data_IF_334110755201
#
_entry.id   IF_334110755201
#
_cell.length_a   1.000
_cell.length_b   1.000
_cell.length_c   1.000
_cell.angle_alpha   90.00
_cell.angle_beta   90.00
_cell.angle_gamma   90.00
#
_symmetry.space_group_name_H-M   'P 1'
#
loop_
_entity.id
_entity.type
_entity.pdbx_description
1 polymer ?
#
# COMPACT_ATOMS: atom_id res chain seq x y z
N UNK A 1 7.85 1.30 4.66
CA UNK A 1 7.46 2.25 4.88
C UNK A 1 5.57 1.81 6.13
N UNK A 2 5.71 2.08 6.95
CA UNK A 2 4.87 1.62 7.91
C UNK A 2 3.79 3.20 7.12
N UNK A 3 2.17 3.04 7.29
CA UNK A 3 1.09 3.89 7.39
C UNK A 3 0.53 3.98 8.77
N UNK A 4 -0.03 5.04 9.27
CA UNK A 4 -0.70 4.53 10.84
C UNK A 4 -1.90 5.46 10.95
N UNK A 5 -2.87 4.41 11.53
CA UNK A 5 -4.34 4.42 11.53
C UNK A 5 -4.58 5.30 12.98
N UNK A 6 -5.64 5.89 13.11
CA UNK A 6 -6.24 5.47 14.52
C UNK A 6 -7.41 4.63 14.81
N UNK A 7 -7.63 4.16 13.97
CA UNK A 7 -8.90 2.96 14.07
C UNK A 7 -8.49 2.12 13.04
N UNK A 8 -9.55 0.44 12.99
CA UNK A 8 -9.34 -0.79 12.63
C UNK A 8 -10.29 -0.27 10.71
N UNK A 9 -9.97 0.96 10.57
CA UNK A 9 -11.14 1.25 9.66
C UNK A 9 -10.23 2.16 8.95
N UNK A 10 -10.82 1.82 7.40
CA UNK A 10 -10.85 2.89 6.00
C UNK A 10 -11.21 4.25 6.90
N UNK A 11 -10.40 5.16 6.09
CA UNK A 11 -10.91 6.81 6.80
C UNK A 11 -11.51 7.67 5.32
N UNK A 12 -11.56 7.02 3.98
CA UNK A 12 -12.15 7.14 3.03
C UNK A 12 -11.92 8.54 2.48
N UNK A 13 -13.06 9.84 2.73
CA UNK A 13 -12.76 11.25 2.82
C UNK A 13 -12.47 12.00 4.10
N UNK A 14 -11.91 11.10 4.56
CA UNK A 14 -10.62 12.26 5.84
C UNK A 14 -9.24 11.71 5.72
N UNK A 15 -8.47 12.46 6.25
CA UNK A 15 -7.46 12.10 6.56
C UNK A 15 -7.13 10.70 7.73
N UNK A 16 -6.25 10.43 7.31
CA UNK A 16 -6.07 9.91 8.78
C UNK A 16 -6.28 10.42 10.24
N UNK A 17 -5.48 11.51 10.27
CA UNK A 17 -6.30 12.35 11.40
C UNK A 17 -7.81 12.77 11.91
N UNK A 18 -8.54 11.97 10.99
CA UNK A 18 -10.22 12.35 10.78
C UNK A 18 -10.63 13.37 10.40
N UNK A 19 -9.51 14.38 9.95
CA UNK A 19 -9.96 15.22 9.19
C UNK A 19 -10.81 15.67 7.81
N UNK A 20 -12.02 16.29 7.75
CA UNK A 20 -12.36 16.18 6.36
C UNK A 20 -11.50 16.50 5.35
N UNK A 21 -11.77 16.25 4.05
CA UNK A 21 -10.93 16.40 2.48
C UNK A 21 -10.84 18.07 2.53
N UNK A 22 -10.22 18.70 1.77
CA UNK A 22 -10.17 19.86 1.43
C UNK A 22 -11.51 19.85 0.61
N UNK A 23 -12.68 21.51 0.07
CA UNK A 23 -13.79 21.03 -0.43
C UNK A 23 -13.28 20.42 -1.78
N UNK A 24 -12.46 20.57 -3.04
CA UNK A 24 -12.00 20.03 -3.91
C UNK A 24 -11.84 18.95 -4.08
N UNK A 25 -10.71 18.42 -3.03
CA UNK A 25 -10.72 16.87 -3.08
C UNK A 25 -11.74 15.93 -2.71
N UNK A 26 -12.23 16.51 -1.64
CA UNK A 26 -13.95 15.59 -1.46
C UNK A 26 -15.14 15.77 -2.30
N UNK A 27 -15.00 16.95 -3.23
CA UNK A 27 -15.75 16.77 -4.62
C UNK A 27 -15.30 15.99 -5.53
N UNK A 28 -13.93 15.58 -6.06
CA UNK A 28 -13.55 14.27 -6.64
C UNK A 28 -13.34 13.60 -6.12
N UNK A 29 -13.15 13.02 -4.82
CA UNK A 29 -13.59 11.73 -4.17
C UNK A 29 -14.93 11.60 -4.38
N UNK A 30 -16.45 12.00 -4.02
CA UNK A 30 -17.53 11.36 -4.70
C UNK A 30 -17.71 11.47 -5.69
N UNK A 31 -16.91 12.04 -7.10
CA UNK A 31 -16.92 11.59 -8.26
C UNK A 31 -16.15 10.06 -8.40
N UNK A 32 -15.09 9.92 -8.32
CA UNK A 32 -14.32 8.62 -8.15
C UNK A 32 -15.45 7.50 -7.77
N UNK A 33 -16.07 7.65 -6.40
CA UNK A 33 -16.66 6.85 -5.68
C UNK A 33 -17.84 6.40 -6.75
N UNK A 34 -18.60 7.45 -7.36
CA UNK A 34 -19.72 7.23 -8.13
C UNK A 34 -19.66 6.48 -9.41
N UNK A 35 -17.85 6.62 -10.12
CA UNK A 35 -17.45 5.75 -10.92
C UNK A 35 -16.80 4.63 -10.79
N UNK A 36 -16.76 4.25 -9.45
CA UNK A 36 -15.76 3.06 -9.04
C UNK A 36 -14.25 3.38 -9.01
N UNK A 37 -13.75 4.70 -9.46
CA UNK A 37 -12.46 4.71 -9.61
C UNK A 37 -11.82 5.05 -8.52
N UNK A 38 -11.89 4.75 -7.47
CA UNK A 38 -11.39 4.81 -6.13
C UNK A 38 -10.89 3.16 -6.21
N UNK A 39 -11.19 2.34 -6.58
CA UNK A 39 -10.87 0.86 -6.40
C UNK A 39 -10.53 0.95 -7.87
N UNK A 40 -9.43 1.14 -8.79
CA UNK A 40 -8.89 0.95 -9.86
C UNK A 40 -7.99 -0.57 -9.95
N UNK A 41 -8.06 -1.40 -8.96
CA UNK A 41 -7.31 -3.03 -9.06
C UNK A 41 -8.45 -3.52 -8.67
N UNK A 42 -8.10 -4.89 -8.89
CA UNK A 42 -8.69 -6.44 -8.24
C UNK A 42 -8.14 -6.12 -6.50
N UNK A 43 -8.98 -6.81 -6.08
CA UNK A 43 -7.93 -7.06 -4.55
C UNK A 43 -7.41 -8.59 -4.75
N UNK A 44 -7.71 -9.36 -5.22
CA UNK A 44 -6.91 -10.61 -5.85
C UNK A 44 -5.10 -10.36 -6.16
N UNK A 45 -5.42 -9.34 -6.69
CA UNK A 45 -3.45 -8.66 -7.69
C UNK A 45 -3.00 -8.13 -6.52
N UNK A 46 -3.76 -7.51 -5.29
CA UNK A 46 -3.17 -6.89 -3.90
C UNK A 46 -2.46 -7.78 -3.15
N UNK A 47 -3.58 -8.79 -2.86
CA UNK A 47 -3.54 -9.63 -2.22
C UNK A 47 -2.00 -10.95 -2.87
N UNK A 48 -2.12 -11.06 -4.05
CA UNK A 48 -1.05 -11.74 -4.78
C UNK A 48 0.43 -11.25 -4.30
N UNK A 49 0.28 -9.60 -4.29
CA UNK A 49 1.61 -8.94 -3.84
C UNK A 49 1.56 -9.26 -2.38
N UNK A 50 0.87 -9.00 -1.70
CA UNK A 50 1.19 -8.53 0.17
C UNK A 50 1.35 -10.54 0.48
N UNK A 51 1.46 -11.32 0.13
CA UNK A 51 1.67 -13.00 0.12
C UNK A 51 2.02 -13.67 -0.48
N UNK A 52 3.33 -12.79 -1.39
CA UNK A 52 4.19 -13.89 -2.25
C UNK A 52 5.37 -14.62 -1.49
N UNK A 53 5.68 -15.31 -2.31
CA UNK A 53 6.19 -16.22 -1.60
C UNK A 53 8.18 -15.43 -1.54
N UNK A 54 7.98 -14.75 -2.56
CA UNK A 54 9.23 -13.65 -2.31
C UNK A 54 9.62 -12.82 -1.21
N UNK A 55 10.05 -13.80 -0.06
CA UNK A 55 10.60 -12.29 1.01
C UNK A 55 11.51 -11.27 0.14
N UNK A 56 10.97 -10.50 -0.81
CA UNK A 56 11.45 -9.27 -1.24
C UNK A 56 11.18 -8.28 -0.57
N UNK A 57 10.58 -8.17 0.64
CA UNK A 57 10.17 -6.97 1.47
C UNK A 57 11.12 -6.13 1.81
N UNK A 58 10.69 -4.88 1.01
CA UNK A 58 11.92 -4.02 0.27
C UNK A 58 12.57 -4.47 -1.49
N UNK A 59 11.86 -4.12 -2.11
CA UNK A 59 12.37 -4.13 -3.63
C UNK A 59 12.63 -2.81 -4.89
N UNK A 60 13.17 -2.73 -5.50
CA UNK A 60 12.85 -1.60 -6.10
C UNK A 60 12.94 -2.19 -7.60
N UNK A 61 11.56 -1.42 -8.41
CA UNK A 61 11.19 -1.90 -9.86
C UNK A 61 11.61 -0.55 -10.36
N UNK A 62 10.93 -0.76 -11.82
CA UNK A 62 11.51 0.43 -12.88
C UNK A 62 9.73 1.34 -12.81
N UNK A 63 9.72 2.24 -12.32
CA UNK A 63 8.48 2.76 -12.29
C UNK A 63 8.77 3.89 -11.64
N UNK A 64 7.89 5.21 -11.57
CA UNK A 64 7.56 6.59 -11.44
C UNK A 64 8.01 6.61 -9.72
N UNK A 65 7.63 5.45 -8.78
CA UNK A 65 7.67 5.28 -7.18
C UNK A 65 8.57 4.09 -7.54
N UNK A 66 10.15 3.99 -7.78
CA UNK A 66 10.63 3.04 -7.90
C UNK A 66 10.98 2.14 -6.44
N UNK A 67 11.15 2.75 -5.14
CA UNK A 67 11.04 1.85 -3.61
C UNK A 67 9.49 1.14 -3.43
N UNK A 68 9.59 0.33 -3.11
CA UNK A 68 8.43 -0.45 -2.71
C UNK A 68 8.94 -1.31 -1.50
N UNK A 69 7.66 -1.53 -0.40
CA UNK A 69 7.32 -2.18 0.77
C UNK A 69 6.59 -2.10 0.97
N UNK A 70 6.14 -3.66 1.70
CA UNK A 70 4.67 -4.41 1.51
C UNK A 70 4.67 -4.54 3.36
N UNK A 71 3.30 -5.00 4.03
CA UNK A 71 3.12 -5.26 5.53
C UNK A 71 1.93 -6.00 5.31
N UNK A 72 2.00 -7.78 5.38
CA UNK A 72 0.96 -8.41 5.07
C UNK A 72 0.23 -9.06 6.70
N UNK A 73 0.86 -8.00 7.61
CA UNK A 73 0.34 -8.38 8.78
C UNK A 73 0.08 -7.07 9.45
N UNK A 74 -1.55 -6.90 10.01
CA UNK A 74 -2.04 -5.45 10.76
C UNK A 74 -1.40 -5.79 12.44
N UNK A 75 -1.08 -5.09 12.78
CA UNK A 75 -0.98 -4.85 14.32
C UNK A 75 -1.40 -3.62 14.87
N UNK A 76 -1.71 -4.03 16.27
CA UNK A 76 -1.81 -2.34 17.30
C UNK A 76 -0.19 -2.28 17.66
N UNK A 77 -0.17 -0.76 17.74
CA UNK A 77 1.26 -0.38 18.29
C UNK A 77 0.86 0.89 19.14
N UNK A 78 2.35 0.98 20.05
CA UNK A 78 1.95 2.02 20.90
C UNK A 78 3.41 3.04 19.93
N UNK A 79 2.93 4.26 19.58
CA UNK A 79 3.24 5.14 18.77
C UNK A 79 4.05 6.68 19.71
N UNK A 80 2.82 6.84 21.20
CA UNK A 80 2.86 7.69 21.77
C UNK A 80 2.84 7.44 23.21
N UNK A 81 4.26 7.15 23.83
CA UNK A 81 3.84 6.74 25.42
C UNK A 81 2.76 7.32 26.00
N UNK A 82 1.90 6.48 26.25
CA UNK A 82 0.80 6.79 27.40
C UNK A 82 -0.53 7.09 26.24
N UNK A 83 -0.78 7.08 25.20
CA UNK A 83 -1.27 7.02 24.33
C UNK A 83 -2.23 5.83 23.98
N UNK A 84 -3.31 5.91 23.38
CA UNK A 84 -4.22 4.93 22.83
C UNK A 84 -3.20 4.25 21.71
N UNK A 85 -3.06 2.99 21.73
CA UNK A 85 -2.03 2.33 20.70
C UNK A 85 -3.09 2.81 19.42
N UNK A 86 -2.02 3.00 17.82
CA UNK A 86 -2.25 3.11 16.66
C UNK A 86 -2.56 1.78 15.59
N UNK A 87 -3.08 1.73 15.23
CA UNK A 87 -3.44 1.00 14.05
C UNK A 87 -2.74 0.56 12.63
N UNK A 88 -1.47 -0.25 12.58
CA UNK A 88 -0.94 -0.08 11.64
C UNK A 88 -1.61 -1.40 11.03
N UNK A 89 -2.05 -1.19 9.56
CA UNK A 89 -2.81 -2.02 8.67
C UNK A 89 -1.85 -2.77 7.78
N UNK A 90 -2.44 -3.98 7.15
CA UNK A 90 -1.70 -4.41 5.88
C UNK A 90 -1.72 -3.59 4.76
N UNK A 91 -0.32 -3.18 4.04
CA UNK A 91 -0.13 -2.31 3.13
C UNK A 91 0.83 -2.82 1.84
N UNK A 92 0.76 -2.15 0.80
CA UNK A 92 1.60 -1.96 -0.03
C UNK A 92 2.34 -0.50 -0.40
N UNK A 93 3.42 -0.49 -0.13
CA UNK A 93 3.77 1.24 0.02
C UNK A 93 5.05 1.55 -0.94
N UNK A 94 4.84 2.52 -2.57
CA UNK A 94 5.39 2.91 -3.54
C UNK A 94 6.13 4.20 -2.85
N UNK A 95 7.33 4.43 -2.99
CA UNK A 95 8.04 5.88 -2.82
C UNK A 95 9.05 6.14 -3.75
N UNK A 96 9.69 7.19 -3.58
CA UNK A 96 10.81 7.90 -4.21
C UNK A 96 11.95 8.46 -2.96
N UNK A 97 11.26 8.12 -1.83
CA UNK A 97 12.15 8.61 -0.80
C UNK A 97 11.37 10.32 -0.54
N UNK A 98 10.36 10.95 -1.52
CA UNK A 98 10.49 12.02 -0.81
C UNK A 98 8.23 11.85 -0.74
N UNK A 99 7.61 11.00 -1.28
CA UNK A 99 6.14 10.93 -0.67
C UNK A 99 6.02 9.34 -0.92
N UNK A 100 5.16 8.99 -0.25
CA UNK A 100 4.43 7.53 -0.01
C UNK A 100 3.22 7.12 -0.78
N UNK A 101 2.90 6.56 -1.90
CA UNK A 101 1.83 6.07 -2.13
C UNK A 101 1.83 4.61 -1.69
N UNK A 102 0.37 4.58 -0.62
CA UNK A 102 0.04 3.22 0.04
C UNK A 102 -1.10 3.00 -0.43
N UNK A 103 -0.96 1.46 -0.84
CA UNK A 103 -2.67 0.99 -0.47
C UNK A 103 -2.69 0.16 0.27
N UNK A 104 -3.81 0.44 1.15
CA UNK A 104 -3.95 0.01 2.40
C UNK A 104 -5.38 -1.02 2.73
N UNK A 105 -4.94 -2.16 2.99
CA UNK A 105 -6.08 -3.01 2.96
C UNK A 105 -6.50 -3.24 4.40
N UNK A 106 -7.89 -3.29 4.93
CA UNK A 106 -8.16 -3.41 6.35
C UNK A 106 -9.25 -4.19 5.68
N UNK A 107 -9.70 -5.84 6.50
CA UNK A 107 -10.53 -6.42 6.16
C UNK A 107 -10.53 -6.85 4.33
N UNK A 108 -11.53 -7.09 4.07
CA UNK A 108 -11.74 -7.28 2.45
C UNK A 108 -11.62 -6.03 1.56
N UNK A 109 -11.63 -4.61 2.60
CA UNK A 109 -11.86 -3.49 1.48
C UNK A 109 -10.40 -2.74 1.64
N UNK A 110 -10.18 -2.02 0.18
CA UNK A 110 -8.90 -1.18 0.30
C UNK A 110 -8.90 -0.03 0.04
N UNK A 111 -8.11 0.93 0.60
CA UNK A 111 -8.25 2.28 -0.24
C UNK A 111 -6.57 2.84 -0.41
N UNK A 112 -6.64 3.92 -1.55
CA UNK A 112 -5.44 4.64 -1.75
C UNK A 112 -5.17 5.69 -1.47
N UNK A 113 -3.92 5.88 -0.45
CA UNK A 113 -4.09 6.86 0.51
C UNK A 113 -2.30 7.92 -0.14
N UNK A 114 -1.97 8.86 0.24
CA UNK A 114 -0.63 9.24 -0.38
C UNK A 114 -0.32 10.09 1.18
N UNK A 115 1.04 9.87 1.19
CA UNK A 115 1.67 10.43 2.86
C UNK A 115 2.68 11.32 2.27
N UNK A 116 2.38 12.73 2.24
CA UNK A 116 3.43 13.42 1.96
C UNK A 116 4.92 13.74 3.12
N UNK A 117 4.32 13.34 4.30
CA UNK A 117 5.32 13.35 5.26
C UNK A 117 6.20 12.66 5.83
N UNK A 118 5.71 11.23 5.12
CA UNK A 118 6.58 10.01 5.69
C UNK A 118 7.74 10.04 5.51
N UNK A 119 8.37 10.86 5.13
CA UNK A 119 10.00 10.59 4.83
C UNK A 119 10.57 12.22 6.02
N UNK A 120 9.64 12.58 6.79
CA UNK A 120 9.99 13.60 7.42
C UNK A 120 10.56 13.49 8.83
N UNK A 121 12.19 13.33 9.30
CA UNK A 121 12.83 12.77 9.98
C UNK A 121 12.13 13.31 11.42
N UNK A 122 11.74 14.79 11.63
CA UNK A 122 11.48 15.71 12.04
C UNK A 122 10.20 15.57 12.52
N UNK A 123 9.16 14.67 12.79
CA UNK A 123 7.36 14.68 12.76
C UNK A 123 6.85 15.24 13.63
N UNK A 124 6.42 16.66 13.66
CA UNK A 124 5.27 16.48 14.80
C UNK A 124 4.16 15.95 14.57
N UNK A 125 3.51 15.47 15.93
CA UNK A 125 2.26 14.39 16.41
C UNK A 125 1.14 14.43 14.86
N UNK A 126 0.70 15.56 14.61
CA UNK A 126 -0.25 15.83 13.36
C UNK A 126 0.07 15.15 12.07
N UNK A 127 1.57 14.90 12.04
CA UNK A 127 2.49 14.63 10.90
C UNK A 127 2.11 13.16 10.51
N UNK A 128 1.99 12.31 11.43
CA UNK A 128 1.91 11.03 11.55
C UNK A 128 0.84 10.15 10.80
N UNK A 129 -0.21 11.11 10.89
CA UNK A 129 -1.47 10.39 10.07
C UNK A 129 -2.21 11.71 9.04
N UNK A 130 -1.11 12.55 8.70
CA UNK A 130 -1.37 13.29 7.69
C UNK A 130 -1.68 12.77 5.94
N UNK A 131 -1.92 11.77 5.87
CA UNK A 131 -1.98 11.04 4.94
C UNK A 131 -3.39 11.16 4.58
N UNK A 132 -3.38 11.24 3.02
CA UNK A 132 -4.94 11.59 2.94
C UNK A 132 -5.52 10.53 1.31
N UNK A 133 -6.51 10.59 0.76
CA UNK A 133 -6.92 9.72 -0.60
C UNK A 133 -6.50 9.95 -1.56
N UNK A 134 -5.98 9.56 -2.57
CA UNK A 134 -5.51 9.30 -4.02
C UNK A 134 -6.87 9.72 -4.35
N UNK A 135 -6.93 11.18 -5.06
CA UNK A 135 -8.14 11.72 -5.93
C UNK A 135 -8.28 12.10 -7.21
N UNK A 136 -7.04 12.77 -7.43
CA UNK A 136 -6.76 12.78 -8.55
C UNK A 136 -6.36 11.74 -9.84
N UNK A 137 -6.32 12.22 -11.27
CA UNK A 137 -6.30 10.94 -12.03
C UNK A 137 -4.60 10.23 -12.07
N UNK A 138 -3.76 11.51 -12.40
CA UNK A 138 -2.41 11.87 -12.01
C UNK A 138 -1.54 10.20 -11.42
N UNK A 139 -2.60 10.99 -9.73
CA UNK A 139 -2.34 10.08 -8.59
C UNK A 139 -2.37 8.89 -8.91
N UNK A 140 -3.93 8.18 -9.17
CA UNK A 140 -4.19 6.80 -9.67
C UNK A 140 -3.39 6.20 -10.82
N UNK A 141 -2.88 7.29 -11.95
CA UNK A 141 -2.46 6.59 -12.67
C UNK A 141 -0.70 5.92 -12.28
N UNK A 142 -0.22 6.83 -11.78
CA UNK A 142 0.94 6.27 -10.47
C UNK A 142 0.68 4.93 -9.78
N UNK A 143 0.03 4.68 -9.24
CA UNK A 143 -0.42 3.51 -8.53
C UNK A 143 -0.60 2.65 -9.57
N UNK A 144 -1.19 2.51 -10.77
CA UNK A 144 -1.56 2.06 -11.62
C UNK A 144 -0.30 1.25 -12.18
N UNK A 145 0.60 2.22 -12.88
CA UNK A 145 1.76 1.92 -13.37
C UNK A 145 2.73 1.37 -11.84
N UNK A 146 2.91 1.32 -10.97
CA UNK A 146 3.45 1.05 -9.63
C UNK A 146 3.52 -0.22 -10.09
N UNK A 147 1.79 -0.80 -9.77
CA UNK A 147 1.56 -2.15 -9.17
C UNK A 147 1.57 -2.78 -10.12
N UNK A 148 1.10 -2.81 -11.60
CA UNK A 148 1.29 -3.38 -12.40
C UNK A 148 3.14 -3.81 -12.90
N UNK A 149 3.60 -2.62 -12.55
CA UNK A 149 5.28 -3.30 -12.58
C UNK A 149 5.68 -4.30 -11.49
N UNK A 150 5.25 -4.47 -10.64
CA UNK A 150 5.33 -4.85 -9.90
C UNK A 150 4.57 -6.44 -9.76
N UNK A 151 3.51 -6.44 -10.42
CA UNK A 151 3.23 -7.76 -10.09
C UNK A 151 3.61 -8.49 -11.70
N UNK A 152 4.46 -7.78 -12.70
CA UNK A 152 4.96 -8.24 -13.72
C UNK A 152 6.66 -8.50 -13.03
N UNK A 153 6.76 -7.70 -11.89
CA UNK A 153 8.16 -8.10 -11.32
C UNK A 153 8.14 -9.82 -10.54
N UNK A 154 7.03 -9.54 -9.67
CA UNK A 154 6.97 -10.77 -8.83
C UNK A 154 6.09 -12.09 -9.63
N UNK A 155 5.59 -12.18 -10.83
CA UNK A 155 5.68 -13.61 -12.06
C UNK A 155 6.60 -13.60 -12.58
N UNK A 156 7.55 -12.94 -12.45
CA UNK A 156 8.81 -12.61 -14.02
C UNK A 156 10.04 -13.98 -12.29
N UNK A 157 9.65 -13.71 -11.20
CA UNK A 157 10.01 -13.95 -9.66
C UNK A 157 9.91 -15.65 -9.43
N UNK A 158 8.48 -15.76 -9.76
CA UNK A 158 8.13 -16.79 -9.83
C UNK A 158 8.15 -18.19 -10.60
N UNK A 159 8.19 -17.57 -12.31
CA UNK A 159 8.64 -18.09 -13.53
C UNK A 159 10.23 -18.41 -12.99
N UNK A 160 11.30 -17.29 -12.78
CA UNK A 160 12.18 -17.80 -12.17
C UNK A 160 12.42 -18.87 -11.57
N UNK A 161 11.62 -19.33 -10.46
CA UNK A 161 11.79 -20.00 -9.46
C UNK A 161 11.59 -21.27 -9.60
N UNK A 162 9.97 -21.40 -10.49
CA UNK A 162 9.83 -22.95 -11.16
C UNK A 162 10.88 -23.21 -12.22
N UNK A 163 11.12 -22.60 -12.90
CA UNK A 163 11.86 -23.46 -13.62
C UNK A 163 14.05 -23.56 -13.02
N UNK A 164 14.13 -22.91 -12.27
CA UNK A 164 14.98 -23.09 -10.75
C UNK A 164 14.75 -23.40 -9.39
N UNK A 165 14.21 -24.17 -9.09
CA UNK A 165 13.88 -24.17 -7.24
C UNK A 165 15.08 -24.63 -6.89
N UNK A 166 14.92 -23.53 -5.87
CA UNK A 166 16.35 -22.76 -4.82
C UNK A 166 16.16 -24.62 -4.00
N UNK A 167 15.32 -25.54 -4.08
CA UNK A 167 15.44 -26.67 -3.23
C UNK A 167 14.52 -27.58 -4.07
N UNK A 168 15.49 -28.77 -5.26
CA UNK A 168 15.38 -29.58 -5.51
C UNK A 168 14.29 -30.20 -4.62
N UNK A 169 12.83 -30.29 -5.23
CA UNK A 169 11.90 -31.71 -4.95
C UNK A 169 12.52 -32.28 -6.27
N UNK A 170 13.31 -33.61 -5.88
CA UNK A 170 13.62 -34.70 -6.68
C UNK A 170 12.00 -35.23 -7.63
N UNK A 171 11.52 -34.83 -8.71
CA UNK A 171 10.52 -35.89 -9.37
C UNK A 171 10.34 -37.31 -8.63
N UNK A 172 9.12 -37.45 -7.97
CA UNK A 172 8.77 -38.62 -7.05
C UNK A 172 8.28 -39.57 -8.51
N UNK A 173 9.44 -40.55 -8.76
CA UNK A 173 9.24 -41.35 -9.86
C UNK A 173 7.76 -42.33 -10.00
N UNK A 174 6.97 -42.04 -10.59
CA UNK A 174 5.66 -42.39 -11.00
C UNK A 174 5.73 -44.03 -10.57
N UNK A 175 4.76 -44.54 -9.94
CA UNK A 175 4.63 -46.19 -10.34
C UNK A 175 3.65 -46.39 -10.51
#
# INVERSE_FOLDING_TARGET
>A
MNIYYREAKLCGRKTGNGTKLPFLMNMLYSLADKNGDLQPFAIEDIKAVLFNQHQSIGCSIKAPLPIVSWRSEAIWYELFKGEAPVYLPQCITFTNGAIDYAIVVIGDEYELRIWPDANNREREKHQWFSHHAAVYSEQTDIFKECLETLLKHIRKEDDFEAKHPKFGKKPQAAT
#
